data_IF_149881103234
#
_entry.id   IF_149881103234
#
_cell.length_a   1.000
_cell.length_b   1.000
_cell.length_c   1.000
_cell.angle_alpha   90.00
_cell.angle_beta   90.00
_cell.angle_gamma   90.00
#
_symmetry.space_group_name_H-M   'P 1'
#
loop_
_entity.id
_entity.type
_entity.pdbx_description
1 polymer ?
#
# COMPACT_ATOMS: atom_id res chain seq x y z
N UNK A 1 -12.02 -8.23 17.87
CA UNK A 1 -10.70 -7.99 18.18
C UNK A 1 -9.51 -8.67 18.47
N UNK A 2 -9.57 -9.79 18.32
CA UNK A 2 -8.36 -10.76 17.93
C UNK A 2 -7.61 -10.61 16.83
N UNK A 3 -7.97 -10.25 15.79
CA UNK A 3 -7.60 -10.40 14.51
C UNK A 3 -6.96 -8.70 14.62
N UNK A 4 -6.96 -7.88 14.92
CA UNK A 4 -6.20 -6.42 14.58
C UNK A 4 -5.25 -6.49 15.66
N UNK A 5 -5.55 -7.08 16.84
CA UNK A 5 -3.85 -7.71 17.58
C UNK A 5 -3.38 -8.49 17.23
N UNK A 6 -3.58 -9.64 16.64
CA UNK A 6 -2.75 -10.13 15.88
C UNK A 6 -1.79 -9.40 14.73
N UNK A 7 -2.66 -9.16 14.15
CA UNK A 7 -1.59 -8.20 13.21
C UNK A 7 -0.93 -6.97 13.80
N UNK A 8 -1.22 -6.23 14.58
CA UNK A 8 -0.42 -5.58 15.42
C UNK A 8 0.57 -6.11 15.77
N UNK A 9 0.55 -7.22 16.54
CA UNK A 9 2.00 -7.80 16.88
C UNK A 9 2.76 -8.47 16.11
N UNK A 10 2.22 -9.49 14.98
CA UNK A 10 3.24 -9.33 13.75
C UNK A 10 4.27 -8.23 12.79
N UNK A 11 3.05 -7.27 12.72
CA UNK A 11 4.19 -5.65 12.40
C UNK A 11 5.15 -6.08 13.58
N UNK A 12 4.82 -5.66 14.70
CA UNK A 12 5.54 -5.14 15.76
C UNK A 12 7.00 -6.30 15.84
N UNK A 13 7.03 -7.13 15.83
CA UNK A 13 7.57 -8.55 15.69
C UNK A 13 9.04 -8.26 14.47
N UNK A 14 8.53 -8.03 13.42
CA UNK A 14 9.20 -7.51 11.62
C UNK A 14 9.91 -6.08 12.40
N UNK A 15 9.43 -5.10 12.73
CA UNK A 15 9.76 -3.67 12.61
C UNK A 15 11.21 -3.32 12.27
N UNK A 16 12.12 -4.38 13.66
CA UNK A 16 13.51 -4.13 13.79
C UNK A 16 14.27 -4.43 11.85
N UNK A 17 13.25 -5.18 11.59
CA UNK A 17 13.78 -5.45 10.15
C UNK A 17 13.76 -5.05 8.81
N UNK A 18 12.14 -4.32 8.86
CA UNK A 18 11.65 -4.28 8.11
C UNK A 18 12.10 -2.97 7.03
N UNK A 19 12.58 -1.65 6.86
CA UNK A 19 13.52 -0.93 6.58
C UNK A 19 14.69 -1.65 5.73
N UNK A 20 15.51 -2.21 6.19
CA UNK A 20 16.89 -3.10 5.89
C UNK A 20 15.96 -4.16 4.44
N UNK A 21 14.63 -4.63 4.95
CA UNK A 21 14.66 -5.64 3.70
C UNK A 21 13.61 -5.03 2.77
N UNK A 22 12.92 -4.07 2.95
CA UNK A 22 12.64 -3.40 2.10
C UNK A 22 13.70 -2.65 0.65
N UNK A 23 14.32 -2.26 1.63
CA UNK A 23 15.41 -1.32 0.94
C UNK A 23 16.32 -2.79 0.10
N UNK A 24 16.18 -3.97 0.74
CA UNK A 24 16.78 -4.90 0.09
C UNK A 24 16.13 -5.49 -1.40
N UNK A 25 14.79 -5.71 -1.42
CA UNK A 25 14.15 -6.07 -2.36
C UNK A 25 14.45 -5.39 -3.70
N UNK A 26 14.97 -5.13 -4.74
CA UNK A 26 14.74 -4.40 -5.98
C UNK A 26 13.02 -4.50 -6.39
N UNK A 27 12.66 -5.41 -6.60
CA UNK A 27 11.03 -5.31 -6.82
C UNK A 27 10.49 -4.50 -6.30
N UNK A 28 10.60 -4.13 -5.04
CA UNK A 28 9.89 -3.64 -4.24
C UNK A 28 9.78 -1.82 -4.08
N UNK A 29 11.43 -2.00 -4.52
CA UNK A 29 11.95 -0.59 -4.51
C UNK A 29 11.65 0.10 -5.67
N UNK A 30 11.63 -1.07 -7.15
CA UNK A 30 10.91 -0.58 -8.42
C UNK A 30 9.56 0.13 -7.84
N UNK A 31 8.76 -0.85 -7.57
CA UNK A 31 6.78 -0.35 -7.45
C UNK A 31 6.86 -0.01 -6.80
N UNK A 32 7.74 0.95 -5.36
CA UNK A 32 7.68 1.75 -4.79
C UNK A 32 7.62 3.41 -5.00
N UNK A 33 8.69 3.21 -6.48
CA UNK A 33 9.12 4.76 -6.57
C UNK A 33 7.93 4.99 -8.44
N UNK A 34 7.46 4.17 -8.68
CA UNK A 34 5.95 4.11 -9.51
C UNK A 34 5.23 4.68 -8.48
N UNK A 35 5.03 4.25 -7.25
CA UNK A 35 3.73 4.85 -6.55
C UNK A 35 4.50 6.14 -6.39
N UNK A 36 5.74 6.41 -5.67
CA UNK A 36 5.87 8.10 -5.26
C UNK A 36 5.66 8.89 -6.58
N UNK A 37 5.96 8.69 -7.74
CA UNK A 37 6.03 9.23 -8.93
C UNK A 37 4.49 10.11 -8.97
N UNK A 38 3.31 8.90 -8.73
CA UNK A 38 2.07 8.95 -8.64
C UNK A 38 1.55 9.94 -7.71
N UNK A 39 2.11 10.22 -6.42
CA UNK A 39 2.23 10.87 -5.40
C UNK A 39 2.05 12.43 -6.07
N UNK A 40 3.53 12.53 -6.23
CA UNK A 40 3.78 13.38 -6.95
C UNK A 40 3.56 13.99 -8.16
N UNK A 41 2.66 13.74 -8.88
CA UNK A 41 1.51 13.88 -9.84
C UNK A 41 0.52 14.29 -9.61
N UNK A 42 -0.15 14.23 -8.12
CA UNK A 42 -1.32 14.16 -7.48
C UNK A 42 -1.46 15.39 -6.29
N UNK A 43 -0.03 15.06 -5.66
CA UNK A 43 -0.17 16.25 -4.63
C UNK A 43 1.40 17.02 -5.14
N UNK A 44 1.87 18.05 -4.32
CA UNK A 44 2.44 19.13 -4.44
C UNK A 44 3.18 19.86 -2.86
N UNK A 45 4.04 20.24 -2.97
CA UNK A 45 4.52 20.82 -1.47
C UNK A 45 3.20 21.95 -0.58
N UNK A 46 3.03 22.00 0.42
CA UNK A 46 2.13 22.37 1.30
C UNK A 46 0.43 21.94 1.26
N UNK A 47 0.67 20.80 0.81
CA UNK A 47 -0.49 19.92 0.66
C UNK A 47 -0.43 19.32 2.16
N UNK A 48 -1.42 18.52 2.42
CA UNK A 48 -1.68 17.68 3.61
C UNK A 48 -2.48 17.05 3.84
N UNK A 49 -1.57 15.46 3.81
CA UNK A 49 -1.95 13.94 3.62
C UNK A 49 -2.34 13.31 4.95
N UNK A 50 -3.83 12.19 5.05
CA UNK A 50 -3.46 11.27 5.64
C UNK A 50 -2.78 10.41 5.39
N UNK A 51 -1.91 9.50 6.04
CA UNK A 51 -1.15 8.12 5.32
C UNK A 51 -1.85 6.85 6.67
N UNK A 52 -2.32 6.61 5.97
CA UNK A 52 -2.47 4.86 6.61
C UNK A 52 -1.56 4.08 6.11
N UNK A 53 -1.56 2.77 7.53
CA UNK A 53 -0.88 1.96 7.44
C UNK A 53 0.84 2.21 7.18
N UNK A 54 1.55 3.58 7.77
CA UNK A 54 2.79 4.24 7.42
C UNK A 54 3.67 3.06 7.54
N UNK A 55 3.71 2.39 8.55
CA UNK A 55 4.57 1.39 8.93
C UNK A 55 5.76 2.29 9.73
N UNK A 56 7.13 1.84 9.21
CA UNK A 56 8.24 2.66 9.53
C UNK A 56 9.01 4.42 9.25
N UNK A 57 7.65 4.47 8.07
CA UNK A 57 7.41 5.95 7.64
C UNK A 57 8.21 5.92 6.68
N UNK A 58 8.44 5.08 5.51
CA UNK A 58 9.10 5.22 4.37
C UNK A 58 8.68 6.79 3.38
N UNK A 59 7.25 6.42 2.92
CA UNK A 59 6.56 7.09 2.40
C UNK A 59 6.07 8.46 2.81
N UNK A 60 6.08 8.57 4.05
CA UNK A 60 5.84 9.93 5.23
C UNK A 60 7.30 10.68 4.85
N UNK A 61 8.67 10.11 4.70
CA UNK A 61 9.65 10.26 5.21
C UNK A 61 9.81 11.57 3.48
N UNK A 62 9.89 10.52 2.52
CA UNK A 62 9.57 10.72 1.19
C UNK A 62 9.31 12.14 0.95
N UNK A 63 7.50 11.93 0.95
CA UNK A 63 6.72 13.00 0.84
C UNK A 63 7.13 14.35 2.07
N UNK A 64 7.62 14.21 2.70
CA UNK A 64 7.72 15.13 3.61
C UNK A 64 9.15 15.64 2.92
N UNK A 65 10.05 15.65 2.60
CA UNK A 65 11.85 15.95 1.37
C UNK A 65 10.94 16.84 0.46
N UNK A 66 9.40 16.46 -0.24
CA UNK A 66 8.68 16.87 -1.19
C UNK A 66 8.01 18.18 -0.57
N UNK A 67 8.26 18.88 0.52
CA UNK A 67 7.27 19.82 1.12
C UNK A 67 6.12 19.45 1.80
N UNK A 68 5.27 17.87 1.69
CA UNK A 68 4.03 17.97 1.61
C UNK A 68 4.22 17.24 3.35
N UNK A 69 3.16 17.74 4.23
CA UNK A 69 2.86 17.63 5.49
C UNK A 69 1.68 15.99 5.70
N UNK A 70 2.68 15.40 5.94
CA UNK A 70 2.21 13.72 6.61
C UNK A 70 1.42 13.81 8.06
N UNK A 71 0.18 13.42 7.63
CA UNK A 71 -0.34 13.15 9.59
C UNK A 71 -0.46 11.06 8.76
N UNK A 72 0.53 10.90 9.50
CA UNK A 72 0.62 9.42 9.75
C UNK A 72 0.43 8.69 10.87
N UNK A 73 -0.77 7.14 10.32
CA UNK A 73 -1.19 6.57 11.24
C UNK A 73 -0.46 4.97 10.31
N UNK A 74 -0.45 4.18 12.26
CA UNK A 74 -0.14 3.16 12.19
C UNK A 74 -0.64 2.50 13.19
N UNK A 75 -0.68 0.91 13.28
CA UNK A 75 -1.54 0.53 14.24
C UNK A 75 -0.70 0.01 15.42
N UNK A 76 1.06 -0.70 14.26
CA UNK A 76 1.89 -0.92 14.90
C UNK A 76 2.74 -0.06 15.82
N UNK A 77 2.81 0.63 17.19
CA UNK A 77 3.74 1.61 18.08
C UNK A 77 4.81 1.07 17.97
N UNK A 78 5.23 -0.24 17.77
CA UNK A 78 6.82 -0.38 17.48
C UNK A 78 7.29 0.16 15.99
N UNK A 79 6.59 -0.36 14.60
CA UNK A 79 6.94 0.68 13.88
C UNK A 79 6.61 2.34 13.81
N UNK A 80 5.42 2.83 14.51
CA UNK A 80 5.63 4.51 14.40
C UNK A 80 7.14 4.82 15.08
N UNK A 81 7.49 3.79 16.07
CA UNK A 81 8.79 4.50 17.03
C UNK A 81 9.52 4.61 15.84
N UNK A 82 9.85 3.84 14.90
CA UNK A 82 11.07 3.80 14.23
C UNK A 82 10.77 5.38 13.06
N UNK A 83 9.27 5.64 12.74
CA UNK A 83 9.29 6.85 12.35
C UNK A 83 9.44 7.97 13.43
N UNK A 84 9.40 7.99 14.49
CA UNK A 84 9.50 9.36 15.49
C UNK A 84 10.37 9.32 15.57
N UNK A 85 11.79 7.91 15.60
CA UNK A 85 13.34 8.33 15.48
C UNK A 85 13.88 9.00 14.45
N UNK A 86 13.26 8.77 12.92
CA UNK A 86 13.64 9.35 11.68
C UNK A 86 13.57 10.61 11.71
N UNK A 87 12.12 11.47 12.53
CA UNK A 87 11.33 12.86 12.73
C UNK A 87 12.43 13.72 13.60
N UNK A 88 12.87 12.82 15.04
CA UNK A 88 13.71 13.40 15.96
C UNK A 88 15.18 13.72 14.96
N UNK A 89 15.61 13.04 14.63
CA UNK A 89 16.79 12.93 13.84
C UNK A 89 16.81 13.92 12.79
N UNK A 90 15.88 14.49 12.05
CA UNK A 90 16.01 15.49 11.37
C UNK A 90 14.85 16.23 11.47
N UNK A 91 15.33 18.26 11.60
CA UNK A 91 14.85 18.97 11.71
C UNK A 91 13.54 19.14 10.78
N UNK A 92 13.74 18.82 9.63
CA UNK A 92 13.05 19.41 8.25
C UNK A 92 11.78 18.53 8.59
N UNK A 93 11.60 17.32 9.09
CA UNK A 93 10.60 15.92 9.13
C UNK A 93 9.94 16.48 10.67
N UNK A 94 10.24 17.69 11.42
CA UNK A 94 9.27 17.95 12.57
C UNK A 94 8.14 18.36 12.65
N UNK A 95 8.30 19.77 11.33
CA UNK A 95 7.51 19.93 11.00
C UNK A 95 6.16 20.04 10.04
N UNK A 96 6.71 18.79 9.57
CA UNK A 96 5.89 18.50 8.31
C UNK A 96 5.13 17.10 8.65
N UNK A 97 5.69 16.16 9.28
CA UNK A 97 5.41 14.82 10.10
C UNK A 97 4.65 15.14 11.21
N UNK A 98 3.49 14.47 11.26
CA UNK A 98 2.86 14.14 12.28
C UNK A 98 2.21 12.86 12.42
N UNK A 99 3.15 11.72 13.69
CA UNK A 99 3.23 10.26 14.25
C UNK A 99 1.88 9.80 14.87
N UNK A 100 0.97 9.15 14.56
CA UNK A 100 -0.08 9.00 15.90
C UNK A 100 -0.23 7.03 15.49
N UNK A 101 0.19 6.06 16.48
CA UNK A 101 -0.49 4.69 16.60
C UNK A 101 -2.14 4.39 16.88
N UNK A 102 -2.39 4.60 15.78
CA UNK A 102 -4.20 4.47 15.09
C UNK A 102 -4.18 3.71 14.18
N UNK A 103 -5.33 2.68 14.34
CA UNK A 103 -5.40 2.05 13.43
C UNK A 103 -6.47 2.57 12.58
N UNK A 104 -6.66 1.87 11.19
CA UNK A 104 -7.87 2.23 10.54
C UNK A 104 -9.25 2.36 10.94
N UNK A 105 -9.40 1.57 11.79
CA UNK A 105 -10.95 1.78 12.79
C UNK A 105 -10.73 3.39 13.94
N UNK A 106 -9.71 3.44 14.18
CA UNK A 106 -9.58 5.07 14.49
C UNK A 106 -9.28 6.16 13.75
N UNK A 107 -9.40 6.09 12.68
CA UNK A 107 -9.47 7.61 11.82
C UNK A 107 -10.08 8.15 12.46
N UNK A 108 -11.51 8.31 12.82
CA UNK A 108 -12.33 8.96 13.50
C UNK A 108 -11.62 9.55 14.80
N UNK A 109 -10.32 9.33 15.36
CA UNK A 109 -9.58 10.37 16.32
C UNK A 109 -8.55 11.64 15.90
N UNK A 110 -8.43 11.12 14.35
CA UNK A 110 -7.50 12.20 13.65
C UNK A 110 -8.65 13.41 14.33
N UNK A 111 -7.36 14.88 14.60
CA UNK A 111 -8.23 16.21 15.38
C UNK A 111 -8.29 16.71 13.74
N UNK A 112 -8.31 16.72 13.11
CA UNK A 112 -8.41 17.72 11.47
C UNK A 112 -9.69 16.46 10.29
N UNK A 113 -9.75 18.02 9.48
CA UNK A 113 -11.01 17.05 8.74
C UNK A 113 -10.68 17.95 7.67
N UNK A 114 -9.53 18.22 7.11
CA UNK A 114 -9.28 19.02 5.95
C UNK A 114 -8.27 18.94 5.29
N UNK A 115 -7.58 17.59 4.97
CA UNK A 115 -7.03 17.07 4.66
C UNK A 115 -7.20 16.85 2.79
N UNK A 116 -5.95 17.24 2.32
CA UNK A 116 -5.78 17.54 0.09
C UNK A 116 -5.79 15.95 -0.19
N UNK A 117 -5.44 15.14 0.43
CA UNK A 117 -5.62 13.74 -0.21
C UNK A 117 -4.91 12.04 0.83
N UNK A 118 -5.42 11.37 1.02
CA UNK A 118 -5.08 9.71 1.49
C UNK A 118 -4.27 9.37 1.12
N UNK A 119 -3.72 8.47 1.20
CA UNK A 119 -2.58 7.87 0.80
C UNK A 119 -2.48 5.98 1.57
N UNK A 120 -2.33 5.68 0.82
CA UNK A 120 -2.08 3.92 1.20
C UNK A 120 -1.26 2.95 0.73
N UNK A 121 -0.10 2.48 1.31
CA UNK A 121 1.39 1.81 0.52
C UNK A 121 0.91 0.33 0.72
N UNK A 122 1.32 -0.46 -0.11
CA UNK A 122 1.96 -1.63 0.43
C UNK A 122 1.64 -2.85 0.71
N UNK A 123 -0.21 -2.93 0.72
CA UNK A 123 -0.70 -3.90 1.68
C UNK A 123 -1.74 -3.79 2.93
N UNK A 124 -1.08 -2.64 3.39
CA UNK A 124 -1.75 -2.36 4.55
C UNK A 124 -3.42 -2.60 4.74
N UNK A 125 -4.14 -2.16 3.61
CA UNK A 125 -5.43 -2.15 3.62
C UNK A 125 -5.87 -3.56 2.70
N UNK A 126 -5.08 -5.05 2.62
CA UNK A 126 -5.43 -5.91 2.22
C UNK A 126 -5.80 -6.44 3.29
N UNK A 127 -5.15 -5.66 4.67
CA UNK A 127 -5.19 -6.92 6.33
C UNK A 127 -6.92 -6.77 6.95
N UNK A 128 -7.63 -5.70 6.20
CA UNK A 128 -8.98 -5.54 6.70
C UNK A 128 -9.96 -6.34 5.13
N UNK A 129 -11.36 -6.55 5.47
CA UNK A 129 -12.22 -7.08 4.24
C UNK A 129 -13.53 -5.73 4.83
N UNK A 130 -13.94 -5.54 5.95
CA UNK A 130 -14.85 -4.18 5.64
C UNK A 130 -14.20 -2.79 6.02
N UNK A 131 -14.94 -1.87 4.60
CA UNK A 131 -14.31 -1.05 4.70
C UNK A 131 -15.43 0.18 5.10
N UNK A 132 -16.49 -0.16 5.81
CA UNK A 132 -17.51 0.72 6.05
C UNK A 132 -17.27 2.08 7.13
N UNK A 133 -16.96 1.94 7.92
CA UNK A 133 -16.27 2.72 9.06
C UNK A 133 -14.75 3.46 8.21
N UNK A 134 -13.82 2.98 7.93
CA UNK A 134 -12.95 3.84 7.17
C UNK A 134 -13.26 4.72 6.20
N UNK A 135 -14.44 3.94 5.28
CA UNK A 135 -14.61 4.78 4.06
C UNK A 135 -15.24 5.81 4.54
N UNK A 136 -16.03 6.33 5.76
CA UNK A 136 -17.05 6.87 6.12
C UNK A 136 -16.13 7.95 7.27
N UNK A 137 -15.41 7.25 7.85
CA UNK A 137 -14.29 8.12 8.51
C UNK A 137 -13.04 9.36 7.59
N UNK A 138 -12.77 8.18 6.55
CA UNK A 138 -11.88 9.09 5.01
C UNK A 138 -12.57 10.51 4.83
N UNK A 139 -14.08 9.53 4.68
CA UNK A 139 -14.77 10.43 3.72
C UNK A 139 -15.18 12.29 4.69
N UNK A 140 -15.33 12.19 6.26
CA UNK A 140 -15.75 13.24 7.01
C UNK A 140 -14.05 13.85 7.10
N UNK A 141 -12.97 13.63 6.42
CA UNK A 141 -11.87 14.07 6.91
C UNK A 141 -10.80 14.45 6.20
N UNK A 142 -11.07 14.54 4.73
CA UNK A 142 -10.97 14.75 3.16
C UNK A 142 -12.25 16.32 2.98
N UNK A 143 -11.48 16.99 1.62
CA UNK A 143 -11.86 17.77 1.55
C UNK A 143 -12.75 17.08 0.10
N UNK A 144 -13.80 17.76 -0.63
CA UNK A 144 -14.49 17.43 -1.73
C UNK A 144 -13.35 17.82 -2.68
N UNK A 145 -13.29 16.86 -4.27
CA UNK A 145 -12.22 16.86 -5.07
C UNK A 145 -10.69 16.41 -4.81
N UNK A 146 -10.61 15.86 -3.22
CA UNK A 146 -9.55 15.57 -3.09
C UNK A 146 -8.94 14.01 -3.44
N UNK A 147 -7.55 13.47 -3.41
CA UNK A 147 -7.47 12.01 -3.95
C UNK A 147 -7.00 11.26 -2.67
N UNK A 148 -8.22 9.79 -2.91
CA UNK A 148 -7.37 8.62 -1.79
C UNK A 148 -6.69 7.68 -2.80
N UNK A 149 -5.29 7.65 -2.95
CA UNK A 149 -4.21 6.97 -3.69
C UNK A 149 -3.87 5.69 -2.36
N UNK A 150 -3.92 4.80 -3.13
CA UNK A 150 -3.96 2.90 -2.67
C UNK A 150 -3.03 2.06 -3.40
N UNK A 151 -2.03 1.38 -2.91
CA UNK A 151 -1.46 0.78 -3.32
C UNK A 151 -2.22 -0.53 -2.70
N UNK A 152 -2.63 -1.55 -3.00
CA UNK A 152 -2.95 -2.76 -3.05
C UNK A 152 -2.85 -4.55 -3.74
N UNK A 153 -2.48 -5.07 -2.69
CA UNK A 153 -2.72 -6.38 -3.34
C UNK A 153 -3.72 -6.95 -4.45
N UNK A 154 -3.36 -7.31 -5.61
CA UNK A 154 -4.72 -7.59 -6.03
C UNK A 154 -5.13 -9.23 -6.56
N UNK A 155 -6.18 -9.64 -6.30
CA UNK A 155 -6.64 -10.81 -6.47
C UNK A 155 -6.18 -11.46 -7.93
N UNK A 156 -5.61 -11.23 -9.08
CA UNK A 156 -5.32 -11.62 -10.46
C UNK A 156 -4.22 -11.23 -10.28
N UNK A 157 -3.00 -12.42 -10.16
CA UNK A 157 -1.66 -12.21 -9.90
C UNK A 157 -1.03 -13.16 -11.22
N UNK A 158 -0.94 -12.87 -12.47
CA UNK A 158 -0.65 -13.64 -13.44
C UNK A 158 0.64 -14.40 -13.23
N UNK A 159 1.43 -14.07 -12.59
CA UNK A 159 3.08 -14.70 -11.97
C UNK A 159 2.94 -15.95 -11.47
N UNK A 160 1.79 -15.54 -9.95
CA UNK A 160 1.47 -16.49 -9.21
C UNK A 160 0.90 -17.76 -9.44
N UNK A 161 -0.05 -17.54 -10.47
CA UNK A 161 -1.28 -18.15 -11.43
C UNK A 161 -0.58 -18.79 -12.16
N UNK A 162 0.91 -18.84 -12.86
CA UNK A 162 1.53 -19.50 -13.91
C UNK A 162 2.71 -20.00 -13.41
N UNK A 163 3.40 -19.70 -12.10
CA UNK A 163 4.54 -20.10 -11.96
C UNK A 163 3.98 -21.73 -10.98
N UNK A 164 2.74 -21.35 -9.74
CA UNK A 164 2.18 -22.35 -9.44
C UNK A 164 1.72 -23.09 -9.90
N UNK A 165 0.77 -23.25 -11.16
CA UNK A 165 0.49 -23.63 -12.09
C UNK A 165 1.14 -24.91 -12.57
N UNK A 166 2.58 -24.36 -13.29
CA UNK A 166 4.15 -25.27 -13.61
C UNK A 166 4.37 -25.93 -12.79
N UNK A 167 4.27 -25.73 -11.55
CA UNK A 167 4.55 -26.40 -10.03
C UNK A 167 3.50 -27.43 -9.64
N UNK A 168 2.55 -28.07 -10.91
CA UNK A 168 1.16 -28.36 -10.14
C UNK A 168 0.38 -28.11 -8.92
N UNK A 169 0.88 -27.03 -8.51
CA UNK A 169 0.26 -26.48 -7.17
C UNK A 169 -0.88 -25.43 -7.15
N UNK A 170 -1.89 -25.73 -7.78
CA UNK A 170 -3.12 -25.37 -7.81
C UNK A 170 -3.59 -24.96 -6.84
N UNK A 171 -3.98 -25.23 -5.73
CA UNK A 171 -4.03 -24.32 -4.58
C UNK A 171 -3.28 -23.27 -4.12
N UNK A 172 -2.09 -22.93 -4.29
CA UNK A 172 -1.36 -22.02 -4.73
C UNK A 172 -1.25 -20.45 -5.77
N UNK A 173 -2.01 -21.38 -6.68
CA UNK A 173 -2.16 -20.67 -7.23
C UNK A 173 -3.13 -20.02 -7.81
N UNK A 174 -4.37 -20.17 -7.05
CA UNK A 174 -5.88 -19.96 -7.04
C UNK A 174 -5.79 -19.27 -5.49
N UNK A 175 -4.50 -19.06 -4.81
CA UNK A 175 -5.15 -18.72 -3.30
C UNK A 175 -5.71 -17.49 -2.96
N UNK A 176 -5.55 -16.11 -3.59
CA UNK A 176 -6.01 -15.24 -4.02
C UNK A 176 -7.50 -15.07 -4.32
N UNK A 177 -8.27 -16.46 -4.71
CA UNK A 177 -9.36 -15.86 -4.81
C UNK A 177 -10.09 -16.44 -3.43
N UNK A 178 -9.92 -16.90 -2.56
CA UNK A 178 -10.13 -16.91 -1.15
C UNK A 178 -10.79 -15.60 -0.27
N UNK A 179 -12.26 -15.76 -0.66
CA UNK A 179 -12.86 -14.33 0.03
C UNK A 179 -12.72 -14.14 1.79
N UNK A 180 -12.73 -15.60 2.30
CA UNK A 180 -12.29 -15.57 3.70
C UNK A 180 -11.02 -14.75 4.22
N UNK A 181 -10.16 -14.59 3.12
CA UNK A 181 -8.78 -14.39 2.87
C UNK A 181 -7.50 -15.94 3.08
N UNK A 182 -6.73 -15.30 3.23
CA UNK A 182 -6.08 -15.96 3.52
C UNK A 182 -4.01 -15.83 4.61
N UNK A 183 -3.92 -16.72 5.35
CA UNK A 183 -2.72 -16.51 6.18
C UNK A 183 -1.85 -15.97 5.58
N UNK A 184 -0.99 -14.71 4.97
CA UNK A 184 -0.42 -14.36 4.80
C UNK A 184 1.06 -14.37 5.35
N UNK A 185 2.19 -15.38 4.77
CA UNK A 185 3.39 -14.97 5.58
C UNK A 185 4.29 -13.87 5.22
N UNK A 186 4.60 -13.13 6.27
CA UNK A 186 5.79 -12.17 6.08
C UNK A 186 6.80 -12.22 7.62
N UNK A 187 7.73 -12.47 7.38
CA UNK A 187 9.10 -13.22 7.90
C UNK A 187 8.49 -13.99 8.94
N UNK A 188 8.64 -15.25 9.17
CA UNK A 188 8.10 -16.25 10.03
C UNK A 188 6.57 -15.80 10.68
N UNK A 189 6.10 -14.43 10.83
CA UNK A 189 4.83 -13.97 11.19
C UNK A 189 3.65 -14.40 10.05
N UNK A 190 2.47 -14.83 10.51
CA UNK A 190 0.83 -14.67 9.31
C UNK A 190 0.28 -13.40 9.69
N UNK A 191 -0.24 -12.96 8.56
CA UNK A 191 -1.40 -11.90 8.94
C UNK A 191 -2.61 -12.46 8.26
N UNK A 192 -3.72 -11.44 8.49
CA UNK A 192 -4.74 -12.40 7.41
C UNK A 192 -4.59 -11.30 6.41
N UNK A 193 -5.02 -12.05 4.75
CA UNK A 193 -4.53 -11.46 3.66
C UNK A 193 -5.79 -11.53 2.76
N UNK A 194 -6.53 -10.31 2.41
CA UNK A 194 -7.79 -10.02 1.93
C UNK A 194 -7.23 -9.49 0.19
N UNK A 195 -7.80 -10.38 -0.87
CA UNK A 195 -7.47 -9.94 -2.00
C UNK A 195 -8.26 -9.33 -2.93
N UNK A 196 -8.23 -8.14 -3.40
CA UNK A 196 -8.95 -7.36 -4.41
C UNK A 196 -9.22 -6.97 -5.56
N UNK A 197 -9.90 -7.05 -6.72
CA UNK A 197 -10.03 -7.15 -7.86
C UNK A 197 -9.80 -4.95 -7.87
N UNK A 198 -9.39 -4.30 -8.41
CA UNK A 198 -9.83 -2.77 -8.54
C UNK A 198 -11.17 -2.44 -8.25
N UNK A 199 -12.32 -3.44 -9.18
CA UNK A 199 -13.40 -2.65 -9.15
C UNK A 199 -13.96 -3.32 -7.83
N UNK A 200 -13.63 -4.11 -7.09
CA UNK A 200 -13.96 -4.57 -5.88
C UNK A 200 -13.85 -3.87 -5.23
N UNK A 201 -12.57 -3.47 -5.05
CA UNK A 201 -11.64 -2.42 -3.69
C UNK A 201 -12.89 -1.28 -4.01
N UNK A 202 -12.74 -0.08 -5.52
CA UNK A 202 -13.13 0.44 -5.71
C UNK A 202 -14.94 0.91 -5.07
N UNK A 203 -15.37 -0.10 -5.44
CA UNK A 203 -16.76 -0.50 -5.09
C UNK A 203 -17.25 -0.48 -3.66
N UNK A 204 -16.00 -0.72 -2.78
CA UNK A 204 -15.73 -0.43 -1.08
C UNK A 204 -16.08 0.77 -0.82
N UNK A 205 -15.47 1.93 -1.55
CA UNK A 205 -15.51 3.39 -1.24
C UNK A 205 -16.80 4.43 -1.97
N UNK A 206 -17.68 3.82 -2.34
CA UNK A 206 -19.15 4.22 -2.38
C UNK A 206 -19.60 4.65 -1.51
N UNK A 207 -20.42 5.77 -1.28
CA UNK A 207 -20.80 6.46 -2.40
C UNK A 207 -19.84 7.84 -2.27
N UNK A 208 -19.13 8.32 -1.32
CA UNK A 208 -18.12 8.85 -1.64
C UNK A 208 -16.90 9.07 -2.65
N UNK A 209 -16.42 8.17 -3.10
CA UNK A 209 -14.92 8.43 -3.94
C UNK A 209 -15.49 7.90 -5.45
N UNK A 210 -14.95 8.03 -6.33
CA UNK A 210 -15.48 7.25 -7.91
C UNK A 210 -13.78 7.07 -8.34
N UNK A 211 -13.82 5.86 -9.04
CA UNK A 211 -12.20 5.49 -9.45
C UNK A 211 -11.74 6.74 -10.58
N UNK A 212 -10.74 7.19 -10.99
CA UNK A 212 -10.31 8.34 -12.34
C UNK A 212 -9.35 7.59 -12.43
N UNK A 213 -8.82 6.75 -12.20
CA UNK A 213 -7.53 6.09 -12.74
C UNK A 213 -6.76 4.46 -11.88
N UNK A 214 -6.56 3.76 -12.77
CA UNK A 214 -5.99 2.28 -11.88
C UNK A 214 -4.36 2.38 -13.08
N UNK A 215 -3.46 1.67 -12.14
CA UNK A 215 -2.24 1.44 -12.75
C UNK A 215 -1.75 -0.40 -12.28
N UNK A 216 -1.48 -1.00 -12.93
CA UNK A 216 -0.80 -2.48 -12.71
C UNK A 216 0.36 -2.23 -12.11
N UNK A 217 1.01 -3.07 -10.82
CA UNK A 217 1.97 -3.47 -10.41
C UNK A 217 2.63 -4.87 -10.79
N UNK A 218 3.42 -4.85 -11.57
CA UNK A 218 4.14 -6.61 -11.42
C UNK A 218 3.39 -7.06 -12.39
N UNK A 219 2.94 -7.03 -13.33
CA UNK A 219 2.22 -8.04 -14.31
C UNK A 219 2.74 -9.07 -15.07
N UNK A 220 4.44 -8.19 -15.46
CA UNK A 220 5.31 -9.63 -16.09
C UNK A 220 6.41 -9.64 -15.26
N UNK A 221 6.85 -8.77 -14.04
CA UNK A 221 7.91 -8.60 -13.26
C UNK A 221 7.23 -9.74 -12.06
N UNK A 222 8.00 -10.41 -11.41
CA UNK A 222 7.69 -11.68 -10.58
C UNK A 222 7.28 -10.60 -9.55
N UNK A 223 6.65 -11.38 -8.51
CA UNK A 223 5.70 -10.73 -7.09
C UNK A 223 7.00 -10.62 -6.17
N UNK A 224 7.35 -9.44 -5.21
CA UNK A 224 8.25 -9.44 -4.43
C UNK A 224 8.97 -10.39 -3.59
N UNK A 225 7.68 -10.90 -3.09
CA UNK A 225 8.25 -12.37 -2.50
C UNK A 225 9.21 -13.62 -3.57
N UNK A 226 9.09 -13.29 -4.60
CA UNK A 226 9.76 -13.88 -5.58
C UNK A 226 11.29 -13.18 -6.04
N UNK A 227 11.68 -12.44 -5.23
CA UNK A 227 13.06 -11.69 -5.79
C UNK A 227 14.02 -12.30 -6.23
N UNK A 228 14.05 -13.39 -5.18
CA UNK A 228 15.37 -13.99 -6.05
C UNK A 228 15.21 -14.67 -7.30
N UNK A 229 14.08 -14.51 -8.03
CA UNK A 229 14.66 -14.66 -9.49
C UNK A 229 14.93 -13.55 -10.43
N UNK A 230 14.81 -12.43 -9.62
CA UNK A 230 15.43 -10.68 -10.18
C UNK A 230 17.01 -10.98 -9.95
N UNK A 231 17.62 -11.64 -8.78
CA UNK A 231 19.25 -12.09 -9.26
C UNK A 231 19.42 -12.89 -9.94
N UNK A 232 18.35 -14.05 -10.46
CA UNK A 232 18.87 -15.17 -10.89
C UNK A 232 19.18 -14.21 -12.71
N UNK A 233 17.97 -13.94 -13.06
CA UNK A 233 17.56 -13.27 -14.37
C UNK A 233 17.43 -11.50 -14.37
N UNK A 234 18.36 -10.56 -14.14
CA UNK A 234 18.56 -9.53 -13.59
C UNK A 234 18.05 -8.60 -14.60
N UNK A 235 18.98 -9.26 -16.19
CA UNK A 235 18.44 -8.62 -17.52
C UNK A 235 16.96 -8.41 -17.96
N UNK A 236 16.47 -9.63 -17.43
CA UNK A 236 15.06 -10.01 -18.32
C UNK A 236 14.26 -9.46 -16.93
N UNK A 237 14.42 -9.41 -15.87
CA UNK A 237 13.21 -8.96 -15.32
C UNK A 237 13.67 -7.32 -15.07
N UNK A 238 14.80 -6.30 -15.17
CA UNK A 238 14.85 -5.17 -15.66
C UNK A 238 14.05 -5.09 -17.31
N UNK A 239 13.76 -6.09 -17.93
CA UNK A 239 13.09 -5.92 -19.23
C UNK A 239 11.69 -5.76 -19.20
N UNK A 240 11.37 -6.59 -17.80
CA UNK A 240 9.91 -7.07 -18.17
C UNK A 240 9.05 -5.13 -17.13
N UNK A 241 10.03 -4.77 -16.17
CA UNK A 241 10.04 -3.71 -15.21
C UNK A 241 9.51 -2.70 -16.09
N UNK A 242 10.19 -2.82 -17.06
CA UNK A 242 10.09 -1.50 -18.48
C UNK A 242 9.10 -1.66 -19.15
N UNK A 243 8.82 -3.22 -19.52
CA UNK A 243 7.37 -3.16 -19.81
C UNK A 243 6.15 -2.91 -19.12
N UNK A 244 6.08 -3.17 -17.89
CA UNK A 244 5.06 -3.39 -16.92
C UNK A 244 5.31 -1.80 -16.87
N UNK A 245 6.02 -0.58 -16.95
CA UNK A 245 5.62 0.85 -17.17
C UNK A 245 5.06 0.86 -18.13
N UNK A 246 5.64 0.81 -19.30
CA UNK A 246 4.66 0.99 -20.29
C UNK A 246 3.11 0.92 -20.65
N UNK A 247 2.79 0.08 -19.89
CA UNK A 247 1.21 -0.68 -20.12
C UNK A 247 1.11 -0.54 -18.51
N UNK A 248 1.18 -0.42 -17.45
CA UNK A 248 0.67 0.10 -16.44
C UNK A 248 -0.91 0.92 -16.28
N UNK A 249 -1.29 1.77 -17.24
CA UNK A 249 -2.34 2.70 -17.34
C UNK A 249 -3.41 1.91 -18.51
N UNK A 250 -2.74 0.90 -19.13
CA UNK A 250 -3.45 0.25 -20.63
C UNK A 250 -4.38 -0.84 -20.13
N UNK A 251 -5.86 -0.66 -20.30
CA UNK A 251 -6.98 -1.65 -20.22
C UNK A 251 -6.85 -2.87 -21.45
N UNK A 252 -6.59 -3.96 -21.23
CA UNK A 252 -7.17 -4.78 -19.57
C UNK A 252 -6.03 -4.69 -18.64
N UNK A 253 -4.29 -4.49 -18.96
CA UNK A 253 -3.66 -4.84 -18.00
C UNK A 253 -3.43 -4.06 -17.17
N UNK A 254 -4.03 -3.08 -16.66
CA UNK A 254 -4.23 -2.25 -15.44
C UNK A 254 -5.00 -3.17 -14.61
N UNK A 255 -5.91 -4.30 -15.09
CA UNK A 255 -6.33 -5.36 -13.82
C UNK A 255 -5.94 -6.21 -13.34
N UNK A 256 -4.71 -6.48 -13.70
CA UNK A 256 -4.02 -7.75 -13.80
C UNK A 256 -2.99 -7.12 -12.95
N UNK A 257 -2.18 -8.24 -11.84
CA UNK A 257 -0.69 -7.91 -11.95
C UNK A 257 -0.49 -8.59 -10.23
N UNK A 258 0.91 -8.16 -9.73
CA UNK A 258 0.98 -8.20 -8.27
C UNK A 258 0.12 -7.52 -7.02
N UNK A 259 0.22 -5.81 -7.72
CA UNK A 259 -0.62 -5.10 -7.06
C UNK A 259 -1.17 -4.09 -7.96
N UNK A 260 -2.15 -3.48 -7.51
CA UNK A 260 -2.40 -2.20 -8.31
C UNK A 260 -2.99 -1.23 -7.33
N UNK A 261 -2.32 0.72 -8.50
CA UNK A 261 -2.60 1.45 -7.69
C UNK A 261 -4.08 1.77 -7.97
N UNK A 262 -4.83 2.26 -7.47
CA UNK A 262 -5.93 3.24 -7.41
C UNK A 262 -6.05 4.54 -6.96
N UNK A 263 -6.17 5.51 -7.94
CA UNK A 263 -6.58 6.69 -7.67
C UNK A 263 -7.92 6.70 -7.78
N UNK A 264 -8.71 7.42 -6.50
CA UNK A 264 -10.34 7.59 -6.47
C UNK A 264 -10.23 9.32 -6.02
N UNK A 265 -11.39 9.74 -6.42
CA UNK A 265 -11.53 10.79 -6.24
C UNK A 265 -12.71 11.42 -5.36
N UNK A 266 -12.63 11.97 -4.21
CA UNK A 266 -14.28 12.29 -3.35
C UNK A 266 -14.71 13.39 -4.12
N UNK A 267 -16.04 12.83 -3.91
CA UNK A 267 -17.07 13.27 -5.16
C UNK A 267 -18.33 14.08 -4.25
N UNK A 268 -18.28 13.94 -3.20
CA UNK A 268 -19.22 14.44 -1.86
C UNK A 268 -18.24 14.43 -0.64
#
# INVERSE_FOLDING_TARGET
>A
MDFLEHTKESFDKIADAFDKQDKANPIIEWMRGIVHKIYLEHFKAGDSLLELNSGTGIDAVYLAEHGINIYATDISAKMQSFLLAKIENNAELKDKITARPFSFYEINKVDRNDFDGVISNFGGLNCINDFSKVRDDIAERTKPGSYFIAAVMNKICPWEILYFSLKLNFRKAFRRFNREGIDGEIDDEYVKTFYFSPKEFGDKFKPYFRIKRIYTLGLFTPSPYMYGIYFRLKPIVKLWMKIDELVKGIFPFNRFGDHFVIIMERIK
#
